data_IF_746527773520
#
_entry.id   IF_746527773520
#
_cell.length_a   1.000
_cell.length_b   1.000
_cell.length_c   1.000
_cell.angle_alpha   90.00
_cell.angle_beta   90.00
_cell.angle_gamma   90.00
#
_symmetry.space_group_name_H-M   'P 1'
#
loop_
_entity.id
_entity.type
_entity.pdbx_description
1 polymer ?
#
# COMPACT_ATOMS: atom_id res chain seq x y z
N UNK A 1 45.67 -20.50 54.47
CA UNK A 1 44.86 -20.87 56.03
C UNK A 1 43.48 -21.10 56.14
N UNK A 2 43.17 -21.68 56.02
CA UNK A 2 41.57 -21.55 56.40
C UNK A 2 40.69 -21.09 55.21
N UNK A 3 40.08 -21.99 54.46
CA UNK A 3 38.27 -22.40 54.86
C UNK A 3 37.22 -21.41 55.34
N UNK A 4 36.10 -21.32 54.86
CA UNK A 4 34.96 -22.20 54.45
C UNK A 4 34.50 -21.18 52.95
N UNK A 5 33.52 -21.92 52.51
CA UNK A 5 32.21 -22.83 52.28
C UNK A 5 31.53 -22.02 53.07
N UNK A 6 29.95 -22.18 52.23
CA UNK A 6 28.83 -21.86 52.60
C UNK A 6 27.78 -21.37 51.19
N UNK A 7 27.35 -22.63 50.12
CA UNK A 7 25.81 -22.84 49.85
C UNK A 7 24.68 -22.01 50.19
N UNK A 8 24.25 -22.07 48.91
CA UNK A 8 22.62 -21.84 48.86
C UNK A 8 21.73 -21.88 49.15
N UNK A 9 19.97 -21.36 49.06
CA UNK A 9 19.23 -21.91 47.88
C UNK A 9 18.37 -20.98 47.64
N UNK A 10 17.41 -21.66 46.62
CA UNK A 10 15.79 -21.23 46.19
C UNK A 10 15.77 -19.96 45.90
N UNK A 11 14.54 -19.58 44.86
CA UNK A 11 13.57 -20.44 44.40
C UNK A 11 13.25 -20.39 43.27
N UNK A 12 13.01 -21.38 42.63
CA UNK A 12 12.54 -21.81 41.07
C UNK A 12 10.67 -21.78 41.16
N UNK A 13 10.23 -20.71 40.41
CA UNK A 13 8.24 -20.73 40.18
C UNK A 13 8.11 -20.75 39.10
N UNK A 14 7.87 -21.91 38.98
CA UNK A 14 6.94 -21.83 37.39
C UNK A 14 6.25 -20.90 36.83
N UNK A 15 6.45 -20.28 36.34
CA UNK A 15 5.45 -19.98 34.89
C UNK A 15 5.18 -20.74 34.17
N UNK A 16 4.76 -22.19 34.36
CA UNK A 16 4.04 -22.88 33.40
C UNK A 16 2.12 -23.11 33.47
N UNK A 17 1.52 -22.00 33.38
CA UNK A 17 0.32 -22.69 33.27
C UNK A 17 -0.27 -21.39 33.04
N UNK A 18 -1.19 -20.42 32.16
CA UNK A 18 -1.95 -19.76 31.78
C UNK A 18 -1.21 -19.23 30.23
N UNK A 19 -1.07 -19.31 29.07
CA UNK A 19 -2.62 -20.30 28.76
C UNK A 19 -1.88 -21.61 27.70
N UNK A 20 -2.20 -22.34 27.56
CA UNK A 20 -2.63 -22.79 26.23
C UNK A 20 -3.41 -22.30 25.18
N UNK A 21 -1.84 -21.96 24.47
CA UNK A 21 -3.25 -21.44 22.73
C UNK A 21 -3.56 -22.98 22.84
N UNK A 22 -4.60 -23.24 22.99
CA UNK A 22 -5.14 -24.07 21.94
C UNK A 22 -5.46 -23.53 20.86
N UNK A 23 -4.49 -23.23 19.78
CA UNK A 23 -4.43 -22.90 18.83
C UNK A 23 -5.80 -23.40 18.27
N UNK A 24 -6.50 -22.45 17.70
CA UNK A 24 -8.07 -22.88 17.39
C UNK A 24 -7.83 -23.71 16.32
N UNK A 25 -7.94 -25.19 16.11
CA UNK A 25 -7.65 -26.10 15.00
C UNK A 25 -9.03 -25.61 14.05
N UNK A 26 -8.41 -25.45 12.73
CA UNK A 26 -9.13 -25.21 12.08
C UNK A 26 -9.94 -26.35 11.29
N UNK A 27 -10.82 -26.50 10.99
CA UNK A 27 -11.28 -27.54 9.89
C UNK A 27 -11.64 -27.43 8.99
N UNK A 28 -11.35 -28.03 7.94
CA UNK A 28 -12.10 -28.04 6.68
C UNK A 28 -13.70 -28.45 6.77
N UNK A 29 -14.35 -27.24 5.75
CA UNK A 29 -16.06 -27.67 5.75
C UNK A 29 -16.07 -28.69 4.78
N UNK A 30 -16.52 -29.92 5.03
CA UNK A 30 -16.91 -31.01 4.04
C UNK A 30 -17.62 -30.54 2.66
N UNK A 31 -18.52 -29.70 2.78
CA UNK A 31 -19.07 -29.31 2.26
C UNK A 31 -18.18 -27.94 1.49
N UNK A 32 -17.23 -27.90 1.57
CA UNK A 32 -16.51 -26.63 0.84
C UNK A 32 -17.06 -25.24 1.17
N UNK A 33 -15.60 -24.41 1.30
CA UNK A 33 -15.92 -22.91 1.56
C UNK A 33 -15.38 -22.12 0.41
N UNK A 34 -15.91 -20.60 0.37
CA UNK A 34 -15.22 -19.82 -0.84
C UNK A 34 -14.04 -19.03 0.46
N UNK A 35 -12.79 -19.44 -0.29
CA UNK A 35 -11.72 -19.16 0.78
C UNK A 35 -10.23 -18.61 -0.16
N UNK A 36 -10.00 -17.61 -0.14
CA UNK A 36 -8.89 -17.24 -1.06
C UNK A 36 -7.46 -17.79 0.07
N UNK A 37 -7.57 -18.58 -0.01
CA UNK A 37 -6.10 -19.38 0.54
C UNK A 37 -6.71 -20.27 1.79
N UNK A 38 -6.07 -21.73 1.68
CA UNK A 38 -6.48 -22.45 2.79
C UNK A 38 -5.20 -22.64 3.86
N UNK A 39 -4.05 -22.42 3.55
CA UNK A 39 -3.00 -21.92 4.27
C UNK A 39 -3.59 -21.52 5.95
N UNK A 40 -2.42 -22.20 6.90
CA UNK A 40 -3.19 -22.25 8.55
C UNK A 40 -4.57 -22.83 8.29
N UNK A 41 -5.51 -23.14 7.93
CA UNK A 41 -6.38 -23.99 8.52
C UNK A 41 -6.04 -25.48 8.25
N UNK A 42 -5.02 -25.81 7.16
CA UNK A 42 -4.82 -26.79 6.92
C UNK A 42 -3.08 -26.96 7.05
N UNK A 43 -2.51 -28.10 7.87
CA UNK A 43 -1.19 -27.60 8.36
C UNK A 43 -0.39 -29.17 8.34
N UNK A 44 1.29 -29.22 7.95
CA UNK A 44 1.96 -30.49 7.85
C UNK A 44 2.11 -31.44 7.09
N UNK A 45 1.29 -31.25 5.90
CA UNK A 45 1.40 -32.07 4.97
C UNK A 45 2.00 -31.24 3.60
N UNK A 46 2.66 -31.39 2.40
CA UNK A 46 2.87 -30.80 1.44
C UNK A 46 1.60 -30.70 0.66
N UNK A 47 1.98 -29.07 0.01
CA UNK A 47 1.36 -28.66 -0.83
C UNK A 47 0.81 -29.08 -2.18
N UNK A 48 -0.22 -29.74 -2.79
CA UNK A 48 -0.57 -29.98 -4.05
C UNK A 48 -0.15 -29.28 -5.21
N UNK A 49 0.78 -30.86 -5.97
CA UNK A 49 0.47 -29.77 -7.64
C UNK A 49 -0.75 -29.59 -8.08
N UNK A 50 -1.33 -28.25 -8.28
CA UNK A 50 -2.49 -28.00 -9.20
C UNK A 50 -2.06 -28.26 -10.66
N UNK A 51 -2.78 -28.73 -11.40
CA UNK A 51 -3.39 -28.25 -13.23
C UNK A 51 -4.42 -28.07 -12.96
N UNK A 52 -4.35 -27.19 -14.44
CA UNK A 52 -5.63 -26.83 -14.62
C UNK A 52 -5.67 -26.86 -16.54
N UNK A 53 -6.60 -27.17 -17.04
CA UNK A 53 -6.92 -27.10 -18.15
C UNK A 53 -8.02 -27.04 -18.66
N UNK A 54 -8.50 -26.56 -19.95
CA UNK A 54 -9.52 -26.41 -20.81
C UNK A 54 -9.83 -27.37 -22.23
N UNK A 55 -10.81 -28.09 -22.09
CA UNK A 55 -11.13 -29.07 -23.55
C UNK A 55 -12.25 -28.79 -24.12
N UNK A 56 -12.45 -28.30 -25.32
CA UNK A 56 -11.23 -28.24 -26.31
C UNK A 56 -10.74 -26.70 -25.67
N UNK A 57 -8.73 -26.79 -26.10
CA UNK A 57 -8.53 -25.69 -26.05
C UNK A 57 -9.06 -24.44 -27.00
N UNK A 58 -9.40 -23.17 -26.84
CA UNK A 58 -8.97 -21.93 -27.47
C UNK A 58 -10.56 -22.43 -27.89
N UNK A 59 -11.92 -22.59 -27.26
CA UNK A 59 -13.35 -22.78 -27.41
C UNK A 59 -14.24 -21.53 -28.26
N UNK A 60 -14.53 -21.65 -29.12
CA UNK A 60 -15.32 -20.63 -29.88
C UNK A 60 -16.09 -19.94 -28.67
N UNK A 61 -16.56 -18.57 -28.94
CA UNK A 61 -17.21 -17.55 -28.70
C UNK A 61 -18.72 -18.15 -28.21
N UNK A 62 -19.43 -18.45 -26.82
CA UNK A 62 -20.58 -19.15 -26.60
C UNK A 62 -20.72 -20.36 -26.05
N UNK A 63 -19.23 -21.06 -26.94
CA UNK A 63 -18.88 -22.74 -26.54
C UNK A 63 -18.73 -22.38 -24.96
N UNK A 64 -19.14 -24.43 -24.85
CA UNK A 64 -18.89 -24.73 -23.24
C UNK A 64 -17.75 -25.43 -23.88
N UNK A 65 -16.42 -25.36 -22.87
CA UNK A 65 -15.53 -26.57 -22.66
C UNK A 65 -15.75 -27.36 -21.56
N UNK A 66 -15.15 -28.14 -21.03
CA UNK A 66 -14.44 -28.76 -20.31
C UNK A 66 -13.26 -28.31 -19.25
N UNK A 67 -13.55 -27.32 -17.74
CA UNK A 67 -12.61 -27.30 -17.13
C UNK A 67 -12.18 -28.49 -15.97
N UNK A 68 -10.82 -28.70 -16.56
CA UNK A 68 -10.81 -30.01 -15.86
C UNK A 68 -9.00 -29.25 -14.65
N UNK A 69 -9.57 -29.74 -13.33
CA UNK A 69 -8.71 -29.36 -11.95
C UNK A 69 -8.24 -30.97 -11.66
N UNK A 70 -6.96 -30.71 -11.87
CA UNK A 70 -6.10 -32.24 -10.83
C UNK A 70 -5.16 -31.86 -9.93
N UNK A 71 -5.23 -32.25 -8.75
CA UNK A 71 -4.65 -32.27 -7.58
C UNK A 71 -3.51 -33.35 -7.32
N UNK A 72 -2.86 -32.83 -7.34
CA UNK A 72 -1.70 -34.23 -7.27
C UNK A 72 -0.79 -34.26 -5.64
N UNK A 73 -0.79 -34.99 -4.89
CA UNK A 73 0.14 -35.20 -3.70
C UNK A 73 0.89 -36.74 -3.39
N UNK A 74 1.53 -36.47 -3.01
CA UNK A 74 2.47 -37.82 -2.26
C UNK A 74 0.99 -38.11 -0.63
N UNK A 75 0.59 -39.14 -1.52
CA UNK A 75 -0.27 -39.79 0.00
C UNK A 75 -1.59 -39.45 -0.05
N UNK A 76 -2.01 -38.53 -0.65
CA UNK A 76 -3.44 -37.83 -1.12
C UNK A 76 -4.31 -39.09 -0.94
N UNK A 77 -5.14 -39.17 -0.20
CA UNK A 77 -6.62 -39.88 -0.20
C UNK A 77 -8.09 -39.07 -0.36
N UNK A 78 -7.70 -37.59 -0.36
CA UNK A 78 -8.86 -36.87 -0.73
C UNK A 78 -8.52 -35.63 -1.53
N UNK A 79 -9.53 -34.98 -1.67
CA UNK A 79 -9.21 -33.37 -1.78
C UNK A 79 -10.66 -32.46 -2.10
N UNK A 80 -10.47 -31.53 -1.98
CA UNK A 80 -11.31 -30.42 -2.61
C UNK A 80 -10.73 -29.05 -3.01
N UNK A 81 -11.56 -28.34 -3.43
CA UNK A 81 -10.96 -27.56 -4.49
C UNK A 81 -12.16 -26.15 -4.22
N UNK A 82 -11.92 -24.60 -4.16
CA UNK A 82 -12.68 -23.59 -4.62
C UNK A 82 -11.88 -23.42 -5.73
N UNK A 83 -12.68 -22.73 -6.98
CA UNK A 83 -12.72 -21.99 -8.22
C UNK A 83 -13.46 -21.05 -8.26
N UNK A 84 -12.33 -20.04 -8.83
CA UNK A 84 -12.94 -18.75 -9.40
C UNK A 84 -13.01 -18.62 -10.83
N UNK A 85 -13.88 -18.06 -12.26
CA UNK A 85 -13.30 -17.78 -13.29
C UNK A 85 -13.69 -15.79 -13.47
N UNK A 86 -12.70 -15.25 -13.91
CA UNK A 86 -12.89 -13.57 -14.38
C UNK A 86 -13.43 -13.38 -15.34
N UNK A 87 -14.03 -15.00 -15.91
CA UNK A 87 -15.33 -14.50 -17.27
C UNK A 87 -15.60 -15.77 -17.64
N UNK A 88 -16.64 -15.74 -18.55
CA UNK A 88 -17.45 -17.12 -18.57
C UNK A 88 -17.89 -17.43 -17.52
N UNK A 89 -19.57 -18.53 -18.06
CA UNK A 89 -19.88 -19.51 -16.72
C UNK A 89 -19.62 -20.58 -16.48
N UNK A 90 -19.84 -21.14 -15.06
CA UNK A 90 -19.95 -22.09 -14.82
C UNK A 90 -20.86 -23.09 -14.85
N UNK A 91 -20.71 -24.35 -15.06
CA UNK A 91 -21.82 -25.11 -14.39
C UNK A 91 -21.50 -26.54 -13.60
N UNK A 92 -22.03 -27.08 -12.98
CA UNK A 92 -21.40 -28.53 -12.64
C UNK A 92 -21.87 -29.51 -13.47
N UNK A 93 -20.97 -30.56 -13.36
CA UNK A 93 -20.90 -32.07 -13.75
C UNK A 93 -21.53 -32.94 -12.94
N UNK A 94 -22.93 -33.51 -12.93
CA UNK A 94 -23.36 -34.58 -12.36
C UNK A 94 -22.12 -35.74 -11.62
N UNK A 95 -21.95 -36.01 -10.53
CA UNK A 95 -20.90 -37.17 -9.78
C UNK A 95 -19.73 -36.38 -9.98
N UNK A 96 -19.49 -35.23 -9.72
CA UNK A 96 -18.02 -34.33 -9.74
C UNK A 96 -18.06 -34.12 -8.55
N UNK A 97 -18.84 -33.85 -7.67
CA UNK A 97 -19.07 -33.77 -6.46
C UNK A 97 -18.82 -32.22 -6.01
N UNK A 98 -19.53 -31.14 -6.79
CA UNK A 98 -19.07 -29.62 -6.48
C UNK A 98 -20.50 -29.21 -7.11
N UNK A 99 -20.62 -28.10 -5.98
CA UNK A 99 -21.98 -26.79 -6.20
C UNK A 99 -20.88 -25.31 -6.80
N UNK A 100 -21.85 -24.69 -7.11
CA UNK A 100 -21.94 -23.57 -7.66
C UNK A 100 -22.29 -22.75 -6.26
N UNK A 101 -21.84 -21.67 -6.05
CA UNK A 101 -21.58 -20.47 -5.37
C UNK A 101 -22.58 -19.62 -5.50
N UNK A 102 -22.09 -18.96 -7.36
CA UNK A 102 -22.53 -18.12 -8.80
C UNK A 102 -22.25 -18.96 -9.43
N UNK A 103 -22.46 -17.70 -10.46
CA UNK A 103 -21.97 -18.35 -12.24
C UNK A 103 -20.57 -18.11 -12.49
N UNK A 104 -20.14 -17.54 -11.55
CA UNK A 104 -18.24 -17.50 -11.86
C UNK A 104 -17.73 -18.62 -10.62
N UNK A 105 -17.89 -18.87 -9.89
CA UNK A 105 -17.33 -19.19 -8.62
C UNK A 105 -18.23 -20.39 -8.05
N UNK A 106 -17.37 -21.74 -8.03
CA UNK A 106 -17.90 -23.47 -7.54
C UNK A 106 -16.90 -23.77 -6.69
N UNK A 107 -17.38 -24.82 -5.93
CA UNK A 107 -16.99 -25.03 -4.68
C UNK A 107 -16.86 -26.80 -4.71
N UNK A 108 -16.23 -27.41 -3.89
CA UNK A 108 -16.24 -28.99 -3.63
C UNK A 108 -17.78 -29.12 -2.70
N UNK A 109 -18.38 -30.35 -2.79
CA UNK A 109 -19.61 -30.23 -2.25
C UNK A 109 -19.05 -31.70 -0.89
N UNK A 110 -18.46 -32.77 -1.20
CA UNK A 110 -17.87 -33.67 -0.79
C UNK A 110 -16.25 -33.88 -0.65
N UNK A 111 -15.55 -34.05 -0.25
CA UNK A 111 -14.25 -34.46 -0.36
C UNK A 111 -14.25 -35.39 -1.17
N UNK A 112 -13.78 -35.47 -2.77
CA UNK A 112 -13.47 -36.20 -3.61
C UNK A 112 -12.50 -37.18 -3.23
N UNK A 113 -12.68 -38.58 -3.35
CA UNK A 113 -11.53 -39.46 -3.11
C UNK A 113 -10.56 -39.53 -4.29
N UNK A 114 -8.90 -39.59 -3.86
CA UNK A 114 -8.09 -39.55 -4.75
C UNK A 114 -7.72 -40.86 -5.90
N UNK A 115 -7.45 -41.16 -7.01
CA UNK A 115 -7.54 -42.79 -7.71
C UNK A 115 -6.21 -42.29 -8.22
N UNK A 116 -5.32 -43.50 -8.10
CA UNK A 116 -3.87 -43.18 -8.08
C UNK A 116 -2.90 -42.00 -8.40
N UNK A 117 -3.52 -41.44 -6.85
CA UNK A 117 -2.29 -40.57 -6.08
C UNK A 117 -3.29 -39.28 -7.13
N UNK A 118 -3.91 -38.94 -7.21
CA UNK A 118 -4.57 -37.62 -8.09
C UNK A 118 -6.22 -37.67 -7.86
N UNK A 119 -6.50 -36.09 -7.12
CA UNK A 119 -8.10 -35.68 -7.37
C UNK A 119 -8.31 -35.16 -8.63
N UNK A 120 -9.47 -35.56 -9.08
CA UNK A 120 -9.39 -34.20 -10.45
C UNK A 120 -10.94 -34.07 -10.53
N UNK A 121 -11.17 -33.35 -10.64
CA UNK A 121 -12.30 -32.35 -10.48
C UNK A 121 -12.86 -31.62 -12.38
N UNK A 122 -13.90 -32.02 -12.94
CA UNK A 122 -14.38 -31.59 -14.41
C UNK A 122 -15.45 -30.68 -13.58
N UNK A 123 -15.59 -28.61 -14.50
CA UNK A 123 -16.69 -28.51 -14.29
C UNK A 123 -17.05 -27.99 -15.90
N UNK A 124 -18.16 -27.84 -16.10
CA UNK A 124 -18.37 -27.32 -17.45
C UNK A 124 -18.14 -25.67 -17.56
N UNK A 125 -17.03 -25.20 -18.20
CA UNK A 125 -17.58 -23.61 -18.61
C UNK A 125 -17.67 -23.58 -20.09
N UNK A 126 -18.83 -22.01 -20.22
CA UNK A 126 -19.24 -21.55 -21.01
C UNK A 126 -18.59 -20.28 -21.68
N UNK A 127 -17.90 -20.24 -22.56
CA UNK A 127 -17.28 -18.80 -23.30
C UNK A 127 -18.00 -17.83 -23.29
N UNK A 128 -17.95 -16.65 -22.80
CA UNK A 128 -18.79 -15.69 -23.43
C UNK A 128 -18.85 -15.43 -25.03
N UNK A 129 -19.82 -14.54 -25.69
CA UNK A 129 -20.53 -14.24 -26.71
C UNK A 129 -19.39 -13.48 -27.28
N UNK A 130 -17.99 -13.02 -26.71
CA UNK A 130 -17.05 -12.34 -27.77
C UNK A 130 -15.58 -13.13 -27.99
N UNK A 131 -14.83 -13.02 -28.44
CA UNK A 131 -13.39 -13.82 -28.09
C UNK A 131 -12.83 -13.08 -27.12
N UNK A 132 -11.75 -13.50 -26.53
CA UNK A 132 -10.85 -13.10 -25.44
C UNK A 132 -9.92 -13.67 -24.26
N UNK A 133 -10.15 -13.19 -23.04
CA UNK A 133 -8.86 -14.09 -21.93
C UNK A 133 -10.06 -13.99 -21.14
N UNK A 134 -9.77 -15.44 -20.43
CA UNK A 134 -10.18 -16.01 -18.91
C UNK A 134 -8.61 -16.24 -17.92
N UNK A 135 -8.80 -15.75 -16.86
CA UNK A 135 -7.90 -16.55 -15.75
C UNK A 135 -9.36 -17.14 -15.06
N UNK A 136 -8.41 -18.24 -14.88
CA UNK A 136 -8.91 -19.09 -14.03
C UNK A 136 -8.27 -19.54 -12.45
N UNK A 137 -8.53 -19.27 -11.22
CA UNK A 137 -8.24 -19.58 -10.34
C UNK A 137 -8.53 -20.38 -9.39
N UNK A 138 -8.09 -21.28 -8.79
CA UNK A 138 -8.02 -22.73 -7.87
C UNK A 138 -6.95 -22.52 -6.69
N UNK A 139 -7.82 -22.61 -5.23
CA UNK A 139 -7.39 -23.02 -4.28
C UNK A 139 -7.72 -24.43 -3.66
N UNK A 140 -6.46 -25.13 -3.96
CA UNK A 140 -6.95 -26.61 -3.41
C UNK A 140 -6.14 -27.43 -2.31
N UNK A 141 -6.62 -28.81 -1.39
CA UNK A 141 -6.41 -28.89 -0.10
C UNK A 141 -5.90 -30.77 -0.81
N UNK A 142 -4.71 -31.03 -0.53
CA UNK A 142 -4.50 -32.54 -0.59
C UNK A 142 -4.83 -33.37 1.48
N UNK A 143 -6.02 -33.57 0.67
CA UNK A 143 -6.25 -34.54 2.25
C UNK A 143 -5.64 -35.61 2.99
N UNK A 144 -5.05 -36.18 3.57
CA UNK A 144 -4.91 -37.32 4.39
C UNK A 144 -5.92 -38.23 4.47
N UNK A 145 -7.46 -37.75 4.56
CA UNK A 145 -8.51 -38.83 4.90
C UNK A 145 -9.02 -38.79 6.08
N UNK A 146 -7.99 -38.97 7.34
CA UNK A 146 -8.60 -38.69 8.62
C UNK A 146 -9.42 -38.21 9.25
N UNK A 147 -10.20 -36.86 8.59
CA UNK A 147 -11.04 -36.11 8.91
C UNK A 147 -10.45 -35.24 10.07
N UNK A 148 -9.63 -34.88 9.88
CA UNK A 148 -8.67 -33.61 11.07
C UNK A 148 -8.38 -32.77 9.90
N UNK A 149 -7.42 -31.95 10.10
CA UNK A 149 -6.64 -30.49 9.62
C UNK A 149 -4.98 -30.84 9.47
N UNK A 150 -4.38 -31.74 10.51
CA UNK A 150 -3.26 -32.35 10.45
C UNK A 150 -2.36 -33.18 9.37
N UNK A 151 -1.51 -33.19 8.64
CA UNK A 151 -0.89 -33.83 7.43
C UNK A 151 -1.53 -33.55 6.16
N UNK A 152 -2.63 -32.07 6.22
CA UNK A 152 -2.82 -31.94 5.07
C UNK A 152 -2.07 -30.78 4.58
N UNK A 153 -2.17 -30.93 2.93
CA UNK A 153 -1.22 -29.87 2.19
C UNK A 153 -2.32 -29.01 2.08
N UNK A 154 -2.00 -27.48 1.76
CA UNK A 154 -2.79 -26.38 1.02
C UNK A 154 -1.10 -25.86 -0.25
N UNK A 155 -2.59 -25.59 -1.10
CA UNK A 155 -1.22 -24.89 -2.81
C UNK A 155 -3.13 -23.78 -3.19
N UNK A 156 -2.57 -23.21 -4.14
CA UNK A 156 -3.30 -22.12 -5.51
C UNK A 156 -2.30 -21.92 -6.23
N UNK A 157 -3.55 -22.19 -7.56
CA UNK A 157 -2.56 -21.83 -8.43
C UNK A 157 -3.61 -20.95 -9.79
N UNK A 158 -2.75 -20.27 -10.45
CA UNK A 158 -3.83 -19.84 -12.08
C UNK A 158 -3.16 -19.97 -13.01
N UNK A 159 -4.58 -20.10 -13.94
CA UNK A 159 -4.55 -20.30 -15.35
C UNK A 159 -5.17 -19.42 -16.29
N UNK A 160 -4.06 -18.83 -17.05
CA UNK A 160 -4.75 -18.20 -18.02
C UNK A 160 -5.78 -18.85 -19.29
N UNK A 161 -6.54 -18.93 -19.74
CA UNK A 161 -6.61 -19.44 -21.70
C UNK A 161 -7.14 -18.30 -22.54
N UNK A 162 -6.82 -18.35 -23.49
CA UNK A 162 -7.82 -17.89 -24.71
C UNK A 162 -9.47 -18.26 -24.62
N UNK A 163 -10.62 -17.82 -25.64
CA UNK A 163 -11.43 -18.00 -26.66
C UNK A 163 -11.75 -17.39 -27.68
N UNK A 164 -12.05 -18.11 -28.66
CA UNK A 164 -12.55 -17.60 -30.12
C UNK A 164 -11.08 -17.19 -30.80
N UNK A 165 -10.07 -17.46 -30.52
CA UNK A 165 -8.91 -16.97 -30.97
C UNK A 165 -7.27 -18.23 -30.67
N UNK A 166 -6.29 -17.76 -30.59
CA UNK A 166 -4.66 -18.92 -30.55
C UNK A 166 -4.97 -18.45 -28.78
N UNK A 167 -4.52 -16.65 -28.85
CA UNK A 167 -4.15 -16.23 -27.50
C UNK A 167 -3.12 -15.44 -27.48
N UNK A 168 -2.84 -14.36 -26.89
CA UNK A 168 -1.35 -13.78 -26.81
C UNK A 168 -1.44 -13.53 -25.37
N UNK A 169 -0.29 -13.35 -25.08
CA UNK A 169 -0.11 -13.30 -23.87
C UNK A 169 0.47 -11.76 -23.38
N UNK A 170 -0.29 -10.96 -22.46
CA UNK A 170 -0.05 -9.49 -22.10
C UNK A 170 -0.18 -9.46 -20.76
N UNK A 171 1.05 -8.94 -19.86
CA UNK A 171 1.02 -8.09 -18.18
C UNK A 171 0.42 -7.04 -17.94
N UNK A 172 -0.11 -6.85 -16.49
CA UNK A 172 -0.26 -5.72 -16.04
C UNK A 172 0.46 -4.57 -16.16
N UNK A 173 -0.14 -3.60 -16.88
CA UNK A 173 1.27 -2.33 -16.55
C UNK A 173 0.17 -1.01 -16.62
N UNK A 174 0.93 -0.84 -15.00
CA UNK A 174 -0.19 0.32 -14.47
C UNK A 174 0.27 1.86 -14.70
N UNK A 175 1.96 2.07 -14.77
CA UNK A 175 2.21 3.31 -15.23
C UNK A 175 2.36 3.72 -16.67
N UNK A 176 1.95 2.49 -17.65
CA UNK A 176 1.63 3.17 -18.84
C UNK A 176 2.83 3.17 -20.04
N UNK A 177 4.60 2.59 -19.43
CA UNK A 177 5.35 3.03 -20.25
C UNK A 177 5.71 1.81 -21.25
N UNK A 178 4.53 0.24 -21.03
CA UNK A 178 4.59 -0.58 -22.46
C UNK A 178 5.67 -2.08 -22.05
N UNK A 179 6.14 -1.69 -20.88
CA UNK A 179 6.48 -2.99 -20.17
C UNK A 179 5.47 -3.40 -19.06
N UNK A 180 5.29 -4.72 -18.66
CA UNK A 180 4.49 -5.07 -17.21
C UNK A 180 4.97 -6.40 -16.07
N UNK A 181 4.45 -6.07 -15.42
CA UNK A 181 4.73 -7.07 -14.04
C UNK A 181 4.72 -8.69 -15.23
N UNK A 182 5.48 -8.98 -14.64
CA UNK A 182 5.84 -10.84 -15.31
C UNK A 182 5.24 -11.84 -14.81
N UNK A 183 4.99 -11.11 -13.13
CA UNK A 183 4.27 -12.19 -12.41
C UNK A 183 2.88 -12.17 -12.24
N UNK A 184 1.46 -11.17 -12.93
CA UNK A 184 1.02 -11.08 -13.31
C UNK A 184 -0.05 -11.08 -15.03
N UNK A 185 0.60 -12.38 -15.50
CA UNK A 185 0.14 -12.41 -16.51
C UNK A 185 -1.04 -13.23 -16.70
N UNK A 186 -1.69 -12.52 -18.17
CA UNK A 186 -3.15 -12.51 -18.83
C UNK A 186 -2.73 -13.60 -20.14
N UNK A 187 -3.63 -14.15 -20.42
CA UNK A 187 -4.06 -14.34 -21.88
C UNK A 187 -5.37 -13.96 -22.63
N UNK A 188 -5.18 -13.36 -23.44
CA UNK A 188 -6.07 -12.33 -24.69
C UNK A 188 -6.34 -12.49 -25.47
N UNK A 189 -7.00 -12.14 -26.70
CA UNK A 189 -7.65 -12.04 -28.18
C UNK A 189 -6.97 -11.10 -28.55
N UNK A 190 -7.04 -10.11 -27.84
CA UNK A 190 -6.24 -8.79 -28.08
C UNK A 190 -5.93 -7.24 -27.12
N UNK A 191 -5.05 -7.01 -26.83
CA UNK A 191 -4.50 -6.03 -25.37
C UNK A 191 -5.49 -5.37 -24.80
N UNK A 192 -5.56 -5.79 -23.36
CA UNK A 192 -6.74 -5.48 -23.02
C UNK A 192 -6.28 -4.02 -22.17
N UNK A 193 -6.66 -2.99 -21.73
CA UNK A 193 -6.51 -1.56 -21.04
C UNK A 193 -5.93 -1.88 -19.67
N UNK A 194 -5.12 -1.11 -19.46
CA UNK A 194 -3.82 -1.39 -18.67
C UNK A 194 -2.84 -2.47 -18.53
N UNK A 195 -2.76 -3.27 -19.77
CA UNK A 195 -1.69 -4.11 -19.99
C UNK A 195 -0.53 -4.10 -21.15
N UNK A 196 0.34 -4.65 -20.91
CA UNK A 196 1.84 -4.33 -21.86
C UNK A 196 1.65 -5.48 -23.12
N UNK A 197 2.31 -5.35 -24.03
CA UNK A 197 2.60 -6.95 -24.57
C UNK A 197 3.66 -7.64 -24.34
N UNK A 198 4.67 -6.77 -23.75
CA UNK A 198 6.03 -7.28 -23.49
C UNK A 198 5.92 -7.16 -21.74
N UNK A 199 6.11 -8.12 -21.38
CA UNK A 199 6.97 -8.63 -19.61
C UNK A 199 8.09 -8.00 -19.05
N UNK A 200 8.23 -7.88 -17.81
CA UNK A 200 9.76 -8.07 -17.57
C UNK A 200 10.10 -6.84 -17.01
N UNK A 201 9.01 -5.50 -16.59
CA UNK A 201 9.07 -5.11 -15.62
C UNK A 201 9.72 -5.30 -14.12
N UNK A 202 9.80 -4.36 -13.26
CA UNK A 202 10.41 -4.65 -12.03
C UNK A 202 9.93 -3.84 -11.13
N UNK A 203 9.21 -2.46 -11.43
CA UNK A 203 8.64 -2.00 -10.45
C UNK A 203 7.20 -1.35 -11.40
N UNK A 204 6.30 -1.70 -11.29
CA UNK A 204 5.04 -1.38 -11.87
C UNK A 204 4.14 -0.37 -11.65
N UNK A 205 4.99 0.78 -11.06
CA UNK A 205 4.60 1.68 -10.16
C UNK A 205 5.43 3.05 -11.41
N UNK A 206 6.25 3.25 -12.10
CA UNK A 206 7.63 3.33 -12.28
C UNK A 206 8.49 3.75 -13.55
N UNK A 207 7.49 4.46 -14.33
CA UNK A 207 7.38 4.81 -16.03
C UNK A 207 9.27 4.59 -16.38
N UNK A 208 9.92 5.11 -15.22
CA UNK A 208 11.04 5.03 -15.15
C UNK A 208 12.33 3.89 -14.97
N UNK A 209 10.89 2.58 -15.01
CA UNK A 209 12.44 1.19 -14.30
C UNK A 209 11.50 0.09 -15.15
N UNK A 210 12.04 0.18 -16.06
CA UNK A 210 11.62 -1.41 -17.07
C UNK A 210 13.22 -1.46 -18.35
N UNK A 211 12.87 -2.85 -19.15
CA UNK A 211 14.31 -3.00 -19.48
C UNK A 211 14.32 -2.27 -20.93
N UNK A 212 14.20 -1.25 -21.32
CA UNK A 212 14.16 -0.46 -22.01
C UNK A 212 15.15 0.86 -21.62
N UNK A 213 15.16 1.09 -20.40
CA UNK A 213 15.86 1.83 -19.57
C UNK A 213 17.40 1.82 -19.79
N UNK A 214 17.91 3.10 -19.73
CA UNK A 214 19.26 3.73 -19.06
C UNK A 214 19.41 3.13 -17.65
N UNK A 215 20.16 2.95 -16.82
CA UNK A 215 20.19 3.25 -15.35
C UNK A 215 20.72 4.65 -15.46
N UNK A 216 20.26 5.46 -14.04
CA UNK A 216 20.51 6.99 -13.64
C UNK A 216 21.17 6.00 -12.49
N UNK A 217 22.27 7.29 -11.94
CA UNK A 217 22.70 6.64 -10.88
C UNK A 217 21.72 7.41 -9.15
N UNK A 218 21.45 6.29 -9.43
CA UNK A 218 19.74 6.21 -8.30
C UNK A 218 19.45 5.58 -7.02
N UNK A 219 21.23 4.03 -7.16
CA UNK A 219 20.70 2.95 -6.27
C UNK A 219 19.70 1.79 -6.62
N UNK A 220 19.39 2.06 -7.79
CA UNK A 220 18.47 1.07 -8.56
C UNK A 220 18.56 -0.11 -9.47
N UNK A 221 18.02 -0.69 -10.11
CA UNK A 221 17.84 -1.82 -11.15
C UNK A 221 16.74 -0.65 -12.21
N UNK A 222 17.03 0.30 -12.57
CA UNK A 222 15.98 0.95 -13.71
C UNK A 222 16.11 0.19 -15.11
N UNK A 223 16.98 -0.76 -15.18
CA UNK A 223 16.56 -1.41 -16.74
C UNK A 223 16.16 -3.01 -16.27
N UNK A 224 15.62 -3.53 -15.24
CA UNK A 224 15.35 -4.70 -15.11
C UNK A 224 16.57 -6.03 -15.84
N UNK A 225 17.44 -5.41 -15.01
CA UNK A 225 18.60 -6.74 -15.39
C UNK A 225 19.04 -7.65 -14.29
N UNK A 226 19.07 -7.19 -13.09
CA UNK A 226 19.22 -7.66 -11.62
C UNK A 226 20.64 -7.06 -11.45
N UNK A 227 20.94 -6.04 -12.00
CA UNK A 227 22.49 -5.29 -11.55
C UNK A 227 21.74 -3.81 -11.02
N UNK A 228 22.78 -2.81 -10.48
CA UNK A 228 22.45 -1.24 -9.94
C UNK A 228 23.18 -0.58 -10.56
N UNK A 229 23.00 0.64 -10.83
CA UNK A 229 24.00 1.50 -11.46
C UNK A 229 24.59 0.95 -12.54
N UNK A 230 24.75 -0.08 -13.10
CA UNK A 230 25.91 -0.34 -14.61
C UNK A 230 25.64 0.55 -15.56
N UNK A 231 26.55 0.38 -16.35
CA UNK A 231 26.76 0.42 -17.63
C UNK A 231 27.05 2.79 -17.77
N UNK A 232 26.85 3.24 -16.44
CA UNK A 232 26.99 4.36 -16.20
C UNK A 232 28.68 4.75 -16.33
N UNK A 233 28.98 6.09 -16.91
CA UNK A 233 30.32 6.19 -17.54
C UNK A 233 31.14 6.83 -16.01
N UNK A 234 32.18 6.61 -16.15
CA UNK A 234 33.04 6.89 -15.36
C UNK A 234 33.54 8.30 -15.41
N UNK A 235 32.85 9.14 -14.38
CA UNK A 235 32.94 11.12 -14.38
C UNK A 235 34.03 11.24 -13.49
N UNK A 236 34.35 12.63 -12.88
CA UNK A 236 35.16 12.92 -11.67
C UNK A 236 34.01 13.32 -11.25
N UNK A 237 33.86 12.79 -9.85
CA UNK A 237 33.03 13.22 -8.75
C UNK A 237 34.05 14.42 -7.34
N UNK A 238 33.28 15.25 -6.94
CA UNK A 238 33.84 16.04 -6.12
C UNK A 238 33.89 15.94 -4.69
N UNK A 239 34.20 16.37 -4.02
CA UNK A 239 34.21 16.40 -2.28
C UNK A 239 32.75 17.42 -1.97
N UNK A 240 31.93 16.90 -1.49
CA UNK A 240 31.00 17.26 -0.80
C UNK A 240 30.56 16.93 0.36
N UNK A 241 31.10 18.09 1.29
CA UNK A 241 31.68 18.14 3.22
C UNK A 241 30.62 18.24 3.82
N UNK A 242 29.44 18.95 3.31
CA UNK A 242 28.21 18.95 4.48
C UNK A 242 26.94 18.42 3.60
N UNK A 243 26.73 17.43 2.26
CA UNK A 243 25.84 16.71 2.00
C UNK A 243 24.75 17.08 1.46
N UNK A 244 24.82 18.47 0.26
CA UNK A 244 23.82 18.99 -0.03
C UNK A 244 23.56 18.03 -1.72
N UNK A 245 24.69 17.56 -2.32
CA UNK A 245 24.91 17.11 -3.80
C UNK A 245 25.24 17.90 -4.49
N UNK A 246 26.12 19.09 -4.13
CA UNK A 246 26.94 19.58 -4.90
C UNK A 246 28.34 19.47 -4.17
N UNK A 247 29.49 19.46 -5.08
CA UNK A 247 31.00 19.16 -4.58
C UNK A 247 31.65 20.70 -4.97
N UNK A 248 32.57 21.00 -4.17
CA UNK A 248 33.76 21.89 -4.33
C UNK A 248 34.38 21.64 -5.59
N UNK A 249 34.48 22.88 -6.00
CA UNK A 249 35.50 23.49 -7.01
C UNK A 249 37.48 23.32 -6.48
N UNK A 250 37.36 23.36 -5.33
CA UNK A 250 38.93 23.15 -5.05
C UNK A 250 39.40 21.91 -4.15
N UNK A 251 37.74 21.05 -3.94
CA UNK A 251 38.03 19.56 -2.55
C UNK A 251 38.99 18.18 -3.72
N UNK A 252 38.67 17.58 -2.78
CA UNK A 252 39.06 16.29 -3.84
C UNK A 252 38.66 15.69 -4.50
N UNK A 253 39.13 15.19 -5.12
CA UNK A 253 38.15 14.51 -6.67
C UNK A 253 38.38 12.51 -6.77
N UNK A 254 37.33 12.18 -6.79
CA UNK A 254 37.98 10.76 -7.86
C UNK A 254 37.13 10.36 -8.67
N UNK A 255 37.25 9.39 -9.40
CA UNK A 255 36.61 8.83 -10.41
C UNK A 255 35.97 7.48 -10.09
N UNK A 256 34.68 7.67 -10.36
CA UNK A 256 33.80 6.43 -9.88
C UNK A 256 32.56 6.59 -11.16
N UNK A 257 31.94 5.74 -11.37
CA UNK A 257 30.50 5.89 -12.07
C UNK A 257 29.26 6.48 -11.32
N UNK A 258 29.18 6.42 -10.54
CA UNK A 258 28.30 7.46 -9.05
C UNK A 258 29.11 7.84 -7.91
N UNK A 259 28.73 8.81 -7.50
CA UNK A 259 29.11 9.96 -6.86
C UNK A 259 29.18 8.58 -5.27
N UNK A 260 30.50 7.93 -4.68
CA UNK A 260 30.52 7.99 -3.34
C UNK A 260 30.40 8.40 -2.62
N UNK A 261 29.82 8.39 -1.04
CA UNK A 261 29.51 8.87 0.28
C UNK A 261 30.73 10.05 0.15
N UNK A 262 30.09 11.36 0.39
CA UNK A 262 30.87 12.34 0.82
C UNK A 262 31.32 13.17 -0.86
N UNK A 263 30.57 12.50 -1.46
CA UNK A 263 31.12 12.97 -3.20
C UNK A 263 29.87 13.57 -3.86
N UNK A 264 29.86 14.40 -4.99
CA UNK A 264 28.92 14.88 -5.77
C UNK A 264 29.11 15.07 -7.47
N UNK A 265 28.53 15.24 -8.01
CA UNK A 265 28.46 14.87 -9.73
C UNK A 265 29.26 16.10 -10.20
N UNK A 266 29.09 17.33 -9.44
CA UNK A 266 29.05 18.73 -9.78
C UNK A 266 30.43 19.41 -9.01
N UNK A 267 30.47 20.70 -9.69
CA UNK A 267 32.08 21.09 -8.82
C UNK A 267 31.48 22.70 -8.73
N UNK A 268 30.46 22.99 -8.78
CA UNK A 268 30.04 24.18 -8.61
C UNK A 268 28.89 25.04 -7.49
N UNK A 269 29.65 24.12 -5.96
CA UNK A 269 29.34 24.73 -4.99
C UNK A 269 30.47 25.64 -4.80
N UNK A 270 29.41 26.95 -4.02
CA UNK A 270 30.62 28.30 -3.70
C UNK A 270 30.69 28.50 -2.41
N UNK A 271 30.02 27.13 -1.43
CA UNK A 271 30.40 26.90 -0.01
C UNK A 271 30.30 25.83 0.55
N UNK A 272 30.81 24.80 0.46
CA UNK A 272 30.70 23.11 0.78
C UNK A 272 31.31 23.35 2.51
N UNK A 273 30.17 23.73 2.74
CA UNK A 273 29.83 23.96 4.43
C UNK A 273 28.66 24.38 4.66
N UNK A 274 27.94 24.57 4.05
CA UNK A 274 26.29 24.96 4.28
C UNK A 274 25.32 24.61 3.50
N UNK A 275 24.86 23.57 3.95
CA UNK A 275 24.29 22.67 2.44
C UNK A 275 23.06 23.33 2.56
N UNK A 276 22.73 24.79 2.11
CA UNK A 276 21.79 25.85 1.81
C UNK A 276 22.11 26.72 0.69
N UNK A 277 23.68 26.66 0.22
CA UNK A 277 24.26 27.36 -0.53
C UNK A 277 24.97 26.94 -1.39
N UNK A 278 24.00 26.67 -2.92
CA UNK A 278 24.54 25.64 -3.91
C UNK A 278 23.33 26.07 -5.04
N UNK A 279 24.14 25.61 -6.22
CA UNK A 279 23.50 26.18 -7.35
C UNK A 279 21.93 25.88 -7.63
N UNK A 280 21.42 24.81 -7.03
CA UNK A 280 19.57 25.06 -6.87
C UNK A 280 19.00 25.45 -5.42
N UNK A 281 19.70 26.48 -5.08
CA UNK A 281 19.35 26.69 -3.94
C UNK A 281 18.06 28.10 -4.33
N UNK A 282 17.85 28.53 -3.06
CA UNK A 282 16.61 29.89 -3.06
C UNK A 282 16.39 31.22 -2.03
N UNK A 283 17.64 31.97 -3.19
CA UNK A 283 17.93 33.04 -2.63
C UNK A 283 17.28 33.34 -0.95
N UNK A 284 17.86 33.25 -0.24
CA UNK A 284 16.93 34.26 1.09
C UNK A 284 18.02 35.04 1.63
N UNK A 285 16.97 36.32 1.83
CA UNK A 285 17.75 38.03 2.35
C UNK A 285 18.55 37.71 3.25
N UNK A 286 20.03 37.23 3.38
CA UNK A 286 20.77 37.07 4.48
C UNK A 286 21.84 37.29 3.94
N UNK A 287 22.37 38.35 2.55
CA UNK A 287 23.71 38.71 2.35
C UNK A 287 24.98 37.67 2.03
N UNK A 288 24.16 36.57 1.86
CA UNK A 288 25.50 35.46 1.04
C UNK A 288 24.65 35.20 -0.33
N UNK A 289 25.47 34.77 -1.10
CA UNK A 289 25.12 34.14 -2.65
C UNK A 289 24.73 33.18 -2.15
N UNK A 290 23.10 32.54 -2.20
CA UNK A 290 22.56 31.09 -1.92
C UNK A 290 22.83 30.18 -3.18
N UNK A 291 22.67 30.84 -4.23
CA UNK A 291 22.03 29.85 -5.54
C UNK A 291 23.73 30.15 -6.36
N UNK A 292 24.71 30.72 -5.77
CA UNK A 292 26.24 30.71 -6.67
C UNK A 292 26.01 31.19 -7.97
N UNK A 293 25.12 32.05 -7.93
CA UNK A 293 25.40 32.84 -9.64
C UNK A 293 26.23 33.97 -9.82
N UNK A 294 26.51 34.16 -8.86
CA UNK A 294 27.88 35.54 -8.34
C UNK A 294 26.79 36.78 -8.27
N UNK A 295 25.84 36.33 -8.05
CA UNK A 295 24.87 37.48 -7.23
C UNK A 295 24.60 37.69 -5.98
N UNK A 296 23.82 38.43 -5.40
CA UNK A 296 23.77 38.55 -3.70
C UNK A 296 22.19 38.85 -3.75
N UNK A 297 21.56 38.24 -3.00
CA UNK A 297 19.57 38.50 -2.63
C UNK A 297 19.11 38.92 -3.95
N UNK A 298 19.08 38.46 -5.24
CA UNK A 298 18.59 38.86 -6.21
C UNK A 298 16.98 38.37 -5.80
N UNK A 299 15.91 38.69 -7.08
CA UNK A 299 14.73 38.27 -6.52
C UNK A 299 13.91 38.24 -5.56
N UNK A 300 14.68 37.95 -3.95
CA UNK A 300 14.25 38.45 -2.83
C UNK A 300 14.38 39.34 -2.39
N UNK A 301 13.94 39.81 -1.44
CA UNK A 301 13.60 40.77 -0.55
C UNK A 301 12.93 41.03 0.78
N UNK A 302 13.39 41.70 1.74
CA UNK A 302 12.41 41.32 3.51
C UNK A 302 11.32 41.52 3.29
N UNK A 303 10.56 41.04 3.92
CA UNK A 303 9.02 41.95 4.00
C UNK A 303 8.95 42.14 5.67
N UNK A 304 8.31 43.36 6.01
CA UNK A 304 8.63 43.63 7.32
C UNK A 304 6.98 44.69 7.52
N UNK A 305 6.59 44.56 9.07
CA UNK A 305 5.22 44.32 9.56
C UNK A 305 4.22 43.61 9.17
N UNK A 306 3.53 43.61 10.14
CA UNK A 306 2.01 42.75 10.43
C UNK A 306 0.86 43.22 9.16
N UNK A 307 0.27 42.74 8.72
CA UNK A 307 -1.52 43.09 8.22
C UNK A 307 -1.37 44.19 6.88
N UNK A 308 -2.15 44.89 7.02
CA UNK A 308 -1.78 46.08 5.96
C UNK A 308 -0.58 47.33 6.34
N UNK A 309 -0.03 46.82 6.96
CA UNK A 309 1.66 47.39 7.27
C UNK A 309 2.82 46.52 6.60
N UNK A 310 1.93 45.39 5.87
CA UNK A 310 3.20 45.08 5.40
C UNK A 310 3.37 45.18 4.29
N UNK A 311 5.09 45.35 3.79
CA UNK A 311 5.75 46.25 3.13
C UNK A 311 7.11 45.73 2.69
N UNK A 312 7.32 45.40 1.20
CA UNK A 312 8.38 45.13 0.81
C UNK A 312 9.44 45.63 1.04
N UNK A 313 10.88 45.28 1.18
CA UNK A 313 12.12 46.06 1.28
C UNK A 313 12.33 46.98 0.34
N UNK A 314 13.13 47.46 -0.43
CA UNK A 314 14.11 47.92 -1.43
C UNK A 314 14.64 47.52 -1.89
N UNK A 315 16.00 46.98 -0.87
CA UNK A 315 16.73 45.95 -1.12
C UNK A 315 17.15 45.16 -0.18
N UNK A 316 18.00 44.13 -0.02
CA UNK A 316 17.99 43.05 0.75
C UNK A 316 19.85 43.83 2.14
N UNK A 317 19.11 44.40 3.30
CA UNK A 317 19.93 45.73 3.92
C UNK A 317 19.31 45.58 5.58
N UNK A 318 20.10 45.43 5.92
CA UNK A 318 19.48 46.12 7.24
C UNK A 318 18.86 47.81 7.88
N UNK A 319 17.43 47.55 8.01
CA UNK A 319 16.73 48.93 7.85
C UNK A 319 16.14 49.38 6.61
N UNK A 320 16.12 48.79 5.71
CA UNK A 320 15.63 48.84 4.42
C UNK A 320 14.38 48.70 4.28
N UNK A 321 13.74 48.12 5.28
CA UNK A 321 12.14 47.74 5.53
C UNK A 321 11.78 48.82 6.07
N UNK A 322 11.00 49.52 5.81
CA UNK A 322 9.92 50.11 6.75
C UNK A 322 8.54 49.52 6.76
N UNK A 323 7.87 49.24 7.71
CA UNK A 323 6.52 48.86 7.99
C UNK A 323 5.27 50.08 7.68
N UNK A 324 4.50 49.89 7.16
CA UNK A 324 3.06 51.03 6.97
C UNK A 324 3.32 51.60 8.49
N UNK A 325 2.56 52.20 8.68
CA UNK A 325 1.97 53.43 9.35
C UNK A 325 0.44 52.86 9.94
N UNK A 326 0.15 52.43 11.39
CA UNK A 326 -0.96 51.97 11.16
C UNK A 326 -1.92 52.53 11.23
N UNK A 327 -2.68 52.39 11.12
CA UNK A 327 -4.48 53.10 11.03
C UNK A 327 -5.31 52.51 12.13
N UNK A 328 -6.51 53.38 12.62
CA UNK A 328 -7.18 52.58 13.16
C UNK A 328 -8.09 51.55 12.60
N UNK A 329 -8.54 50.67 13.19
CA UNK A 329 -8.92 49.08 13.37
C UNK A 329 -10.74 49.73 12.08
N UNK A 330 -10.76 48.85 10.90
CA UNK A 330 -11.93 48.69 10.78
C UNK A 330 -12.64 47.24 10.23
N UNK A 331 -14.13 47.12 10.55
CA UNK A 331 -14.29 45.61 10.34
C UNK A 331 -14.37 45.42 8.63
N UNK A 332 -13.36 45.11 8.35
CA UNK A 332 -13.12 44.35 6.85
C UNK A 332 -12.08 43.24 6.34
N UNK A 333 -11.79 42.62 7.33
CA UNK A 333 -11.21 41.20 7.22
C UNK A 333 -10.01 41.39 6.88
N UNK A 334 -8.98 42.72 7.45
CA UNK A 334 -7.55 42.57 7.31
C UNK A 334 -7.55 43.31 9.14
N UNK A 335 -6.20 43.44 9.05
CA UNK A 335 -5.45 44.01 10.20
C UNK A 335 -4.89 45.41 9.79
N UNK A 336 -5.88 46.14 10.23
CA UNK A 336 -5.89 47.39 9.79
C UNK A 336 -4.61 48.72 11.02
N UNK A 337 -4.83 48.12 12.40
CA UNK A 337 -3.44 48.57 13.07
C UNK A 337 -2.54 47.63 13.25
N UNK A 338 -2.34 46.84 12.99
CA UNK A 338 -0.89 46.15 12.74
C UNK A 338 -0.23 45.86 13.76
N UNK A 339 -0.85 44.95 14.86
CA UNK A 339 -0.89 43.96 15.95
C UNK A 339 -0.48 42.86 15.89
N UNK A 340 -1.35 42.23 14.29
CA UNK A 340 -1.41 40.88 14.24
C UNK A 340 -2.22 40.28 14.30
N UNK A 341 -3.54 40.96 15.27
CA UNK A 341 -4.84 40.54 15.22
C UNK A 341 -5.87 40.80 13.68
N UNK A 342 -6.93 40.21 13.62
CA UNK A 342 -8.00 41.15 12.44
C UNK A 342 -8.99 41.20 13.30
N UNK A 343 -9.55 42.67 12.69
CA UNK A 343 -11.04 42.87 12.95
C UNK A 343 -11.27 42.77 14.84
N UNK A 344 -10.34 42.72 15.97
CA UNK A 344 -10.63 42.21 17.21
C UNK A 344 -11.11 43.31 18.52
N UNK A 345 -10.96 44.85 17.37
CA UNK A 345 -11.52 45.99 18.01
C UNK A 345 -13.11 45.15 18.63
N UNK A 346 -13.31 45.09 19.47
CA UNK A 346 -15.10 44.82 20.16
C UNK A 346 -16.37 45.78 19.70
N UNK A 347 -15.93 47.51 19.47
CA UNK A 347 -16.67 48.37 19.44
C UNK A 347 -16.96 48.41 17.62
N UNK A 348 -16.28 47.99 16.78
CA UNK A 348 -16.50 47.88 15.36
C UNK A 348 -17.06 46.75 14.65
N UNK A 349 -16.84 45.43 15.52
CA UNK A 349 -17.22 44.02 14.84
C UNK A 349 -18.44 43.75 15.15
N UNK A 350 -19.99 44.01 15.29
CA UNK A 350 -20.98 43.99 15.22
C UNK A 350 -21.22 42.55 14.55
N UNK A 351 -21.82 41.44 15.42
CA UNK A 351 -21.71 40.18 14.82
C UNK A 351 -22.97 39.61 13.89
N UNK A 352 -22.74 39.98 12.69
CA UNK A 352 -23.58 39.99 11.32
C UNK A 352 -24.12 41.67 10.76
N UNK A 353 -23.17 42.40 10.90
CA UNK A 353 -22.91 43.44 10.35
C UNK A 353 -22.50 43.62 8.56
N UNK A 354 -22.92 43.35 7.85
CA UNK A 354 -22.59 43.46 6.29
C UNK A 354 -22.13 45.01 6.16
N UNK A 355 -21.34 45.38 5.58
CA UNK A 355 -20.73 47.13 5.57
C UNK A 355 -21.69 48.02 5.16
N UNK A 356 -22.10 48.86 6.10
CA UNK A 356 -22.73 49.96 5.26
C UNK A 356 -22.08 50.65 4.12
N UNK A 357 -21.97 50.64 3.41
CA UNK A 357 -21.54 51.57 2.79
C UNK A 357 -23.15 52.31 1.43
N UNK A 358 -23.33 53.17 2.50
CA UNK A 358 -24.78 53.47 1.46
C UNK A 358 -24.33 54.40 0.30
N UNK A 359 -25.32 53.53 -0.69
CA UNK A 359 -24.39 53.59 -1.96
C UNK A 359 -25.55 53.76 -3.38
N UNK A 360 -26.82 53.56 -3.62
CA UNK A 360 -27.66 53.80 -4.62
C UNK A 360 -28.32 52.57 -5.65
N UNK A 361 -29.09 52.11 -5.74
CA UNK A 361 -29.38 51.27 -6.78
C UNK A 361 -28.83 51.28 -8.66
N UNK A 362 -29.03 50.28 -8.92
CA UNK A 362 -30.72 49.44 -8.48
C UNK A 362 -30.76 47.90 -9.59
N UNK A 363 -31.66 47.34 -9.00
CA UNK A 363 -32.17 46.56 -10.41
C UNK A 363 -31.85 45.03 -10.71
N UNK A 364 -33.08 44.15 -10.09
CA UNK A 364 -31.82 42.98 -10.82
C UNK A 364 -32.52 41.41 -9.74
N UNK A 365 -34.15 41.38 -9.34
CA UNK A 365 -34.58 40.80 -9.96
C UNK A 365 -34.14 38.99 -10.92
N UNK A 366 -34.58 38.01 -9.61
CA UNK A 366 -35.54 37.53 -9.00
C UNK A 366 -35.55 35.95 -8.59
N UNK A 367 -35.32 36.07 -7.79
CA UNK A 367 -36.38 34.45 -7.22
C UNK A 367 -35.57 33.42 -7.46
N UNK A 368 -36.09 31.93 -6.68
CA UNK A 368 -37.07 31.92 -5.17
C UNK A 368 -36.15 30.93 -4.40
N UNK A 369 -35.82 30.75 -3.51
CA UNK A 369 -36.39 29.99 -1.77
C UNK A 369 -37.13 28.67 -2.22
N UNK A 370 -36.44 27.93 -1.95
CA UNK A 370 -37.15 26.51 -1.34
C UNK A 370 -36.58 25.63 -0.54
N UNK A 371 -37.09 25.98 0.94
CA UNK A 371 -36.77 25.90 2.25
C UNK A 371 -38.18 24.67 2.73
N UNK A 372 -37.08 23.55 3.72
CA UNK A 372 -37.68 22.90 4.80
C UNK A 372 -38.52 21.58 3.59
N UNK A 373 -38.31 20.19 4.60
CA UNK A 373 -38.19 20.22 6.29
C UNK A 373 -37.88 18.54 6.75
N UNK A 374 -37.42 18.52 7.55
CA UNK A 374 -37.62 17.37 8.85
C UNK A 374 -38.45 16.12 8.89
N UNK A 375 -37.93 15.02 8.94
CA UNK A 375 -38.92 13.62 10.06
C UNK A 375 -38.82 12.52 9.74
N UNK A 376 -38.24 11.82 10.28
CA UNK A 376 -38.34 11.05 11.34
C UNK A 376 -39.29 10.03 11.72
N UNK A 377 -38.38 8.70 12.05
CA UNK A 377 -38.53 7.55 12.84
C UNK A 377 -40.10 7.01 12.64
N UNK A 378 -39.61 5.22 11.80
CA UNK A 378 -41.01 4.53 12.14
C UNK A 378 -40.15 3.08 12.04
N UNK A 379 -40.72 1.86 12.80
CA UNK A 379 -40.00 0.62 13.17
C UNK A 379 -41.16 -0.61 13.56
N UNK A 380 -40.75 -1.86 12.99
CA UNK A 380 -41.09 -3.17 12.91
C UNK A 380 -41.35 -3.38 12.00
N UNK A 381 -40.84 -4.86 11.73
CA UNK A 381 -41.75 -6.25 12.84
C UNK A 381 -40.96 -7.30 12.09
N UNK A 382 -41.00 -8.73 12.71
CA UNK A 382 -41.21 -9.36 13.98
C UNK A 382 -40.26 -10.57 13.76
N UNK A 383 -40.37 -11.57 14.83
CA UNK A 383 -40.17 -12.75 15.59
C UNK A 383 -38.70 -13.16 15.83
N UNK A 384 -38.10 -13.75 16.21
CA UNK A 384 -38.35 -15.20 17.31
C UNK A 384 -38.18 -16.62 16.41
N UNK A 385 -36.57 -17.05 16.44
CA UNK A 385 -36.83 -18.34 18.05
C UNK A 385 -36.80 -19.82 17.79
N UNK A 386 -35.91 -20.23 18.67
CA UNK A 386 -35.61 -21.89 18.38
C UNK A 386 -35.82 -22.28 16.98
N UNK A 387 -35.40 -23.97 17.08
CA UNK A 387 -34.06 -25.07 17.44
C UNK A 387 -33.31 -26.05 16.25
N UNK A 388 -32.73 -26.23 16.49
CA UNK A 388 -31.61 -26.99 17.37
C UNK A 388 -31.48 -28.33 16.56
N UNK A 389 -29.72 -28.47 16.59
CA UNK A 389 -29.21 -29.95 15.99
C UNK A 389 -28.12 -29.75 15.45
N UNK A 390 -27.50 -29.96 16.24
CA UNK A 390 -25.99 -31.16 16.82
C UNK A 390 -24.64 -30.55 15.87
N UNK A 391 -23.57 -29.87 15.93
CA UNK A 391 -22.17 -30.47 15.79
C UNK A 391 -21.83 -29.99 14.39
N UNK A 392 -21.78 -29.06 13.69
CA UNK A 392 -21.30 -28.67 12.43
C UNK A 392 -20.24 -27.53 12.62
N UNK A 393 -19.14 -28.05 12.83
CA UNK A 393 -17.64 -27.12 13.42
C UNK A 393 -17.25 -26.99 11.80
N UNK A 394 -17.52 -25.70 11.82
CA UNK A 394 -16.14 -25.28 10.67
C UNK A 394 -15.60 -23.71 10.86
N UNK A 395 -14.87 -23.61 9.55
CA UNK A 395 -14.00 -22.20 9.69
C UNK A 395 -14.75 -20.94 9.55
N UNK A 396 -14.00 -20.35 10.36
CA UNK A 396 -14.88 -18.14 9.99
C UNK A 396 -13.35 -17.91 10.41
N UNK A 397 -13.07 -17.02 9.54
CA UNK A 397 -12.18 -15.70 9.78
C UNK A 397 -13.28 -14.84 10.45
N UNK A 398 -12.69 -14.57 12.05
CA UNK A 398 -13.45 -13.53 12.69
C UNK A 398 -13.32 -12.03 12.28
N UNK A 399 -14.26 -11.40 11.45
CA UNK A 399 -13.81 -9.89 10.58
C UNK A 399 -13.85 -9.07 11.94
N UNK A 400 -13.63 -9.03 13.22
CA UNK A 400 -13.30 -8.08 13.63
C UNK A 400 -11.67 -8.53 14.46
N UNK A 401 -10.65 -9.11 13.84
CA UNK A 401 -9.51 -9.27 14.33
C UNK A 401 -8.99 -8.41 13.20
N UNK A 402 -9.16 -7.38 13.05
CA UNK A 402 -8.12 -6.18 12.62
C UNK A 402 -7.02 -5.70 13.41
N UNK A 403 -5.48 -5.93 12.15
CA UNK A 403 -4.56 -5.79 12.80
C UNK A 403 -3.78 -5.38 14.44
N UNK A 404 -2.26 -6.36 14.44
CA UNK A 404 -2.24 -5.55 15.79
C UNK A 404 -1.98 -4.34 16.36
N UNK A 405 -2.02 -2.87 15.14
CA UNK A 405 -1.42 -2.11 15.81
C UNK A 405 -2.59 -1.33 16.81
N UNK A 406 -3.38 -2.18 16.93
CA UNK A 406 -4.39 -0.94 17.79
C UNK A 406 -4.68 -0.97 19.53
N UNK A 407 -3.14 -1.40 19.64
CA UNK A 407 -2.49 -2.04 21.08
C UNK A 407 -1.94 -0.71 21.80
N UNK A 408 -0.92 -0.14 21.18
CA UNK A 408 0.17 1.16 21.13
C UNK A 408 -0.76 2.45 22.13
N UNK A 409 -1.79 2.58 22.29
CA UNK A 409 -2.01 3.88 23.24
C UNK A 409 -2.27 3.36 24.48
N UNK A 410 -1.88 1.99 25.08
CA UNK A 410 -1.53 1.76 26.68
C UNK A 410 -0.24 1.57 27.08
N UNK A 411 1.06 1.65 26.56
CA UNK A 411 1.93 0.92 27.08
C UNK A 411 2.93 2.29 27.53
N UNK A 412 2.40 3.03 26.99
CA UNK A 412 3.43 4.97 27.98
C UNK A 412 3.69 5.46 28.67
N UNK A 413 2.63 4.53 29.63
CA UNK A 413 2.79 5.55 31.35
C UNK A 413 4.07 4.78 32.29
N UNK A 414 4.59 3.42 32.06
CA UNK A 414 5.38 2.94 33.02
C UNK A 414 6.93 2.56 32.49
N UNK A 415 7.25 3.03 30.75
CA UNK A 415 8.36 3.37 30.91
C UNK A 415 9.22 4.88 31.21
N UNK A 416 8.38 6.03 31.69
CA UNK A 416 8.67 7.02 32.49
C UNK A 416 8.58 6.76 33.94
N UNK A 417 8.46 5.69 34.44
CA UNK A 417 8.85 5.55 35.68
C UNK A 417 10.00 5.32 36.04
N UNK A 418 10.69 3.91 35.16
CA UNK A 418 11.75 3.65 35.30
C UNK A 418 12.93 5.03 35.01
N UNK A 419 13.03 5.81 34.11
CA UNK A 419 13.83 6.19 33.59
C UNK A 419 14.15 7.75 34.52
N UNK A 420 13.16 7.77 35.73
CA UNK A 420 13.15 8.62 36.59
C UNK A 420 13.94 8.59 37.85
N UNK A 421 13.95 6.96 38.09
CA UNK A 421 14.83 6.33 39.28
C UNK A 421 16.14 6.18 39.05
N UNK A 422 16.78 6.24 37.78
CA UNK A 422 17.93 6.31 37.42
C UNK A 422 18.62 7.51 37.22
N UNK A 423 18.13 8.34 36.77
CA UNK A 423 18.65 10.36 37.38
C UNK A 423 19.03 10.43 38.77
N UNK A 424 18.16 9.66 40.11
CA UNK A 424 18.30 10.39 41.27
C UNK A 424 19.72 9.58 41.82
N UNK A 425 20.47 8.70 41.15
CA UNK A 425 21.26 7.72 41.61
C UNK A 425 22.54 7.83 41.54
N UNK A 426 22.67 8.82 40.30
CA UNK A 426 23.65 9.08 39.99
C UNK A 426 24.62 11.04 40.28
N UNK A 427 24.22 11.28 41.48
CA UNK A 427 24.79 12.55 42.10
C UNK A 427 24.93 12.56 43.89
N UNK A 428 25.59 11.43 44.20
CA UNK A 428 26.19 11.06 45.16
C UNK A 428 27.19 9.76 45.31
N UNK A 429 28.58 10.58 45.10
CA UNK A 429 29.93 10.13 45.23
C UNK A 429 30.76 11.23 44.64
#
# INVERSE_FOLDING_TARGET
>A
MLRSSLYSPILSVSLALLTTLAASQAHARRTGLVVEGCNGCHNGGAGPDITIDLSPRNPAPGETATLQVQIAAANINVGGLYLRTGAGRLATIDGQGTKLVDEHQLVHDAPKRASGGVVRFDARWTAPGAPGGVVVEVWAISGNGDNGSRGDGASSTSAAFAYGCEGTTYYLDRDGDGYGDSGVPRIDCTQPPDHAARGGDCDDYSVNVHPDRAEACNERDDNCNGQVDEDLEVSTQYEDADGDGYGSFFGATVMAKCPPAGFAPSSNDCNDRSPLVHPDATETCNLVDDDCDERIDEGVREVCGVGMCAREAVACTAGSCTPGAPSPEQCNGLDDDCDGMVDEDPGLCTPGGTSSASGGGASGTSGTSGAGSSGASGSGAPEEEGEGGSSGSGCAIDPHTGSPWRLLPFLSPLALLALRRLRRAGRVR
#
